data_IF_845609330754
#
_entry.id   IF_845609330754
#
_cell.length_a   1.000
_cell.length_b   1.000
_cell.length_c   1.000
_cell.angle_alpha   90.00
_cell.angle_beta   90.00
_cell.angle_gamma   90.00
#
_symmetry.space_group_name_H-M   'P 1'
#
loop_
_entity.id
_entity.type
_entity.pdbx_description
1 polymer ?
#
# COMPACT_ATOMS: atom_id res chain seq x y z
N UNK A 1 6.01 -25.68 1.06
CA UNK A 1 5.70 -25.42 2.69
C UNK A 1 6.55 -24.06 2.85
N UNK A 2 6.28 -22.99 3.31
CA UNK A 2 6.95 -21.63 3.87
C UNK A 2 7.95 -22.16 4.45
N UNK A 3 8.82 -21.68 3.86
CA UNK A 3 10.81 -21.51 4.40
C UNK A 3 10.66 -20.81 6.05
N UNK A 4 11.45 -21.36 7.36
CA UNK A 4 11.11 -21.12 8.13
C UNK A 4 12.22 -20.16 7.93
N UNK A 5 11.75 -18.80 8.58
CA UNK A 5 13.02 -17.19 8.71
C UNK A 5 13.38 -17.17 9.99
N UNK A 6 14.34 -16.55 10.12
CA UNK A 6 14.69 -15.60 11.81
C UNK A 6 14.04 -14.21 11.60
N UNK A 7 14.16 -14.08 13.11
CA UNK A 7 13.90 -12.26 13.50
C UNK A 7 14.29 -11.72 12.90
N UNK A 8 15.82 -11.66 12.61
CA UNK A 8 16.58 -11.05 11.93
C UNK A 8 16.72 -10.57 10.27
N UNK A 9 16.20 -11.52 9.94
CA UNK A 9 15.86 -11.66 8.39
C UNK A 9 14.27 -10.75 8.08
N UNK A 10 13.57 -11.36 9.09
CA UNK A 10 11.89 -10.59 8.97
C UNK A 10 11.93 -9.17 9.20
N UNK A 11 13.35 -8.46 9.92
CA UNK A 11 13.48 -7.58 10.59
C UNK A 11 13.68 -6.61 9.64
N UNK A 12 14.99 -6.88 8.66
CA UNK A 12 15.56 -6.43 7.01
C UNK A 12 14.57 -6.25 6.03
N UNK A 13 13.83 -7.20 6.18
CA UNK A 13 12.21 -7.08 5.13
C UNK A 13 11.70 -6.16 5.29
N UNK A 14 10.76 -5.82 6.60
CA UNK A 14 9.65 -5.27 7.45
C UNK A 14 10.20 -3.73 7.54
N UNK A 15 11.75 -3.66 7.78
CA UNK A 15 12.11 -2.62 8.15
C UNK A 15 11.87 -2.34 9.81
N UNK A 16 11.22 -3.40 10.24
CA UNK A 16 11.28 -2.96 11.82
C UNK A 16 12.40 -3.48 12.86
N UNK A 17 12.22 -2.79 13.96
CA UNK A 17 13.01 -3.34 15.42
C UNK A 17 12.98 -4.94 15.52
N UNK A 18 14.20 -5.66 15.44
CA UNK A 18 14.14 -6.99 16.02
C UNK A 18 13.65 -7.00 17.12
N UNK A 19 13.66 -6.30 18.37
CA UNK A 19 12.87 -6.21 19.44
C UNK A 19 11.70 -6.22 19.61
N UNK A 20 11.16 -5.29 19.00
CA UNK A 20 9.52 -4.95 18.46
C UNK A 20 8.82 -6.24 17.88
N UNK A 21 9.39 -7.14 16.52
CA UNK A 21 9.32 -8.31 16.36
C UNK A 21 9.42 -9.30 17.51
N UNK A 22 10.27 -9.40 18.31
CA UNK A 22 10.26 -10.55 19.64
C UNK A 22 9.37 -10.73 20.34
N UNK A 23 9.21 -9.56 20.67
CA UNK A 23 7.60 -9.36 21.38
C UNK A 23 6.34 -10.46 20.25
N UNK A 24 6.40 -9.84 19.34
CA UNK A 24 4.94 -10.35 18.27
C UNK A 24 5.09 -11.90 17.86
N UNK A 25 6.18 -12.12 18.10
CA UNK A 25 6.94 -13.92 17.60
C UNK A 25 6.34 -14.57 18.61
N UNK A 26 6.77 -13.91 19.96
CA UNK A 26 6.21 -14.35 20.88
C UNK A 26 4.74 -14.76 21.52
N UNK A 27 3.86 -13.75 21.41
CA UNK A 27 2.87 -13.94 21.03
C UNK A 27 2.12 -14.47 19.78
N UNK A 28 2.45 -14.54 19.15
CA UNK A 28 1.83 -15.41 17.73
C UNK A 28 2.69 -17.07 18.16
N UNK A 29 3.87 -17.24 18.46
CA UNK A 29 3.78 -18.34 19.19
C UNK A 29 3.19 -19.37 20.27
N UNK A 30 2.48 -17.85 21.44
CA UNK A 30 1.88 -18.50 22.34
C UNK A 30 -0.02 -18.84 21.87
N UNK A 31 -0.46 -17.87 20.32
CA UNK A 31 -1.60 -17.90 20.02
C UNK A 31 -1.31 -19.12 18.81
N UNK A 32 -0.41 -20.16 18.44
CA UNK A 32 -0.76 -21.07 17.64
C UNK A 32 -0.42 -20.56 16.48
N UNK A 33 -0.27 -19.62 15.84
CA UNK A 33 0.14 -18.73 14.74
C UNK A 33 1.40 -19.07 13.92
N UNK A 34 2.40 -19.23 15.01
CA UNK A 34 3.62 -19.64 14.59
C UNK A 34 4.53 -20.53 15.37
N UNK A 35 5.55 -21.57 14.82
CA UNK A 35 6.14 -22.31 15.40
C UNK A 35 7.67 -22.19 14.95
N UNK A 36 8.30 -22.73 16.84
CA UNK A 36 9.27 -22.73 16.10
C UNK A 36 10.00 -23.81 15.80
N UNK A 37 10.93 -23.62 14.71
CA UNK A 37 11.37 -24.97 14.44
C UNK A 37 12.93 -25.13 14.32
N UNK A 38 13.25 -26.09 14.80
CA UNK A 38 14.72 -26.91 14.79
C UNK A 38 14.80 -26.26 16.53
N UNK A 39 16.09 -26.64 16.82
CA UNK A 39 16.62 -26.18 18.26
C UNK A 39 18.20 -25.20 17.90
N UNK A 40 18.62 -25.10 16.53
CA UNK A 40 19.58 -23.92 16.29
C UNK A 40 19.72 -22.86 16.65
N UNK A 41 20.75 -21.87 16.74
CA UNK A 41 20.45 -20.55 17.05
C UNK A 41 21.35 -20.08 16.04
N UNK A 42 20.54 -18.86 15.58
CA UNK A 42 19.30 -18.04 15.64
C UNK A 42 18.30 -18.93 15.42
N UNK A 43 17.09 -18.54 16.47
CA UNK A 43 16.37 -19.59 16.23
C UNK A 43 15.17 -18.81 14.79
N UNK A 44 14.37 -20.27 14.30
CA UNK A 44 13.57 -20.17 12.97
C UNK A 44 12.59 -20.47 13.41
N UNK A 45 11.39 -19.59 13.12
CA UNK A 45 9.86 -19.46 12.90
C UNK A 45 8.95 -19.89 11.07
N UNK A 46 8.18 -20.42 11.84
CA UNK A 46 7.14 -20.80 10.30
C UNK A 46 5.84 -20.49 10.89
N UNK A 47 5.40 -19.79 9.79
CA UNK A 47 4.11 -19.76 10.17
C UNK A 47 3.30 -21.53 9.95
N UNK A 48 2.31 -21.62 11.12
CA UNK A 48 1.49 -22.97 10.76
C UNK A 48 0.78 -23.14 10.04
N UNK A 49 0.15 -22.24 9.28
CA UNK A 49 -0.79 -22.09 8.20
C UNK A 49 -0.49 -20.92 6.89
N UNK A 50 -0.81 -21.63 5.76
CA UNK A 50 -0.67 -20.49 4.31
C UNK A 50 -1.79 -18.83 4.76
N UNK A 51 -2.53 -18.71 4.98
CA UNK A 51 -4.09 -18.38 5.63
C UNK A 51 -4.78 -18.43 6.70
N UNK A 52 -4.85 -17.40 7.25
CA UNK A 52 -5.44 -16.91 8.66
C UNK A 52 -6.81 -16.37 8.27
N UNK A 53 -7.85 -16.12 8.79
CA UNK A 53 -9.19 -15.99 8.34
C UNK A 53 -9.07 -14.86 9.98
N UNK A 54 -8.88 -13.48 10.34
CA UNK A 54 -9.55 -12.91 11.35
C UNK A 54 -10.62 -12.33 11.52
N UNK A 55 -11.29 -12.23 11.99
CA UNK A 55 -12.80 -11.40 12.52
C UNK A 55 -12.66 -10.47 13.29
N UNK A 56 -12.01 -9.19 12.89
CA UNK A 56 -11.39 -7.78 14.11
C UNK A 56 -13.22 -7.54 14.60
N UNK A 57 -14.20 -7.42 13.52
CA UNK A 57 -15.23 -6.80 13.99
C UNK A 57 -16.05 -7.27 15.04
N UNK A 58 -15.89 -8.23 15.57
CA UNK A 58 -16.26 -8.84 17.42
C UNK A 58 -15.41 -8.08 18.25
N UNK A 59 -14.66 -7.61 18.21
CA UNK A 59 -13.79 -6.87 19.21
C UNK A 59 -13.20 -5.07 18.91
N UNK A 60 -13.63 -4.69 17.96
CA UNK A 60 -13.70 -3.36 18.12
C UNK A 60 -14.62 -3.16 16.21
N UNK A 61 -14.86 -1.70 16.81
CA UNK A 61 -15.55 -1.08 15.43
C UNK A 61 -15.08 -0.88 14.31
N UNK A 62 -16.13 -0.83 13.23
CA UNK A 62 -15.85 -1.13 11.85
C UNK A 62 -14.75 -0.27 11.08
N UNK A 63 -14.78 0.93 11.44
CA UNK A 63 -14.35 2.18 11.11
C UNK A 63 -12.79 2.07 11.89
N UNK A 64 -12.99 2.42 13.14
CA UNK A 64 -11.77 1.32 13.75
C UNK A 64 -10.85 0.46 13.09
N UNK A 65 -11.34 -0.99 12.80
CA UNK A 65 -10.80 -1.58 12.06
C UNK A 65 -10.16 -1.21 11.12
N UNK A 66 -10.90 -0.61 10.23
CA UNK A 66 -10.40 -0.16 8.98
C UNK A 66 -9.40 0.81 8.62
N UNK A 67 -8.70 2.27 9.92
CA UNK A 67 -8.15 2.93 10.07
C UNK A 67 -7.13 1.73 10.30
N UNK A 68 -7.57 0.97 11.83
CA UNK A 68 -5.83 0.61 11.86
C UNK A 68 -5.07 -0.41 11.00
N UNK A 69 -6.01 -1.43 10.23
CA UNK A 69 -5.46 -2.22 9.27
C UNK A 69 -5.00 -1.34 7.88
N UNK A 70 -5.38 -0.02 7.43
CA UNK A 70 -4.76 0.54 6.57
C UNK A 70 -3.85 1.70 6.83
N UNK A 71 -4.03 2.14 7.93
CA UNK A 71 -3.06 3.32 8.07
C UNK A 71 -1.32 3.21 8.12
N UNK A 72 -0.88 1.69 8.76
CA UNK A 72 0.30 1.16 7.76
C UNK A 72 1.05 1.29 6.42
N UNK A 73 -0.33 0.62 5.97
CA UNK A 73 0.18 0.87 4.55
C UNK A 73 -0.03 2.31 3.80
N UNK A 74 -0.61 2.88 4.32
CA UNK A 74 -0.81 5.03 3.72
C UNK A 74 0.08 4.95 4.24
N UNK A 75 1.10 4.94 5.12
CA UNK A 75 1.92 6.04 6.31
C UNK A 75 3.19 5.09 5.32
N UNK A 76 3.51 4.07 4.76
CA UNK A 76 4.35 3.48 4.36
C UNK A 76 4.24 3.83 2.55
N UNK A 77 3.06 4.25 2.09
CA UNK A 77 2.81 5.06 0.65
C UNK A 77 3.16 6.28 0.82
N UNK A 78 2.90 7.16 2.14
CA UNK A 78 3.44 8.59 1.78
C UNK A 78 4.50 8.39 2.38
N UNK A 79 5.86 7.71 2.71
CA UNK A 79 6.85 7.61 3.01
C UNK A 79 7.27 7.25 1.86
N UNK A 80 6.78 6.31 0.67
CA UNK A 80 7.32 6.45 -0.24
C UNK A 80 7.57 7.57 -1.59
N UNK A 81 6.22 7.92 -1.72
CA UNK A 81 6.12 9.35 -2.23
C UNK A 81 6.84 10.70 -1.67
N UNK A 82 6.96 10.73 -0.54
CA UNK A 82 7.86 12.00 0.11
C UNK A 82 9.06 11.75 -0.79
N UNK A 83 9.17 10.61 -0.50
CA UNK A 83 11.00 10.01 -1.16
C UNK A 83 11.38 10.52 -2.75
N UNK A 84 9.92 10.25 -3.60
CA UNK A 84 9.94 10.58 -4.78
C UNK A 84 10.03 11.84 -4.83
N UNK A 85 8.90 12.42 -4.33
CA UNK A 85 8.77 14.04 -4.68
C UNK A 85 10.39 14.81 -4.26
N UNK A 86 10.94 14.31 -3.79
CA UNK A 86 11.74 15.17 -2.90
C UNK A 86 13.13 14.78 -3.91
N UNK A 87 13.40 13.84 -4.60
CA UNK A 87 14.05 13.48 -5.72
C UNK A 87 13.82 14.44 -6.78
N UNK A 88 12.73 14.92 -7.26
CA UNK A 88 12.40 15.38 -8.49
C UNK A 88 12.13 16.57 -8.19
N UNK A 89 11.59 17.79 -7.12
CA UNK A 89 11.76 19.15 -6.89
C UNK A 89 11.24 19.23 -5.54
N UNK A 90 12.20 20.17 -4.60
CA UNK A 90 12.37 20.96 -3.53
C UNK A 90 10.70 21.48 -2.93
N UNK A 91 10.24 22.31 -3.97
CA UNK A 91 9.07 22.82 -4.32
C UNK A 91 7.68 22.12 -4.91
N UNK A 92 6.61 21.96 -4.57
CA UNK A 92 5.46 21.92 -5.13
C UNK A 92 4.19 22.65 -4.80
N UNK A 93 3.39 22.43 -5.64
CA UNK A 93 1.77 23.10 -5.93
C UNK A 93 0.81 21.72 -6.02
N UNK A 94 -0.08 22.02 -6.09
CA UNK A 94 -1.36 21.37 -5.98
C UNK A 94 -2.50 22.17 -6.38
N UNK A 95 -2.58 21.26 -8.17
CA UNK A 95 -3.20 21.88 -9.23
C UNK A 95 -4.77 21.12 -8.50
N UNK A 96 -5.84 22.07 -8.34
CA UNK A 96 -7.38 21.92 -8.06
C UNK A 96 -7.69 21.94 -9.41
N UNK A 97 -8.37 21.27 -10.15
CA UNK A 97 -9.58 21.53 -10.87
C UNK A 97 -10.95 21.09 -10.70
N UNK A 98 -12.05 21.81 -11.54
CA UNK A 98 -13.38 21.77 -11.25
C UNK A 98 -14.08 21.47 -12.45
N UNK A 99 -14.33 20.23 -12.91
CA UNK A 99 -14.99 19.97 -14.03
C UNK A 99 -16.28 20.76 -14.33
N UNK A 100 -16.67 20.90 -15.61
CA UNK A 100 -18.18 21.53 -16.11
C UNK A 100 -19.20 20.74 -15.11
N UNK A 101 -19.36 20.14 -14.43
CA UNK A 101 -20.21 19.38 -14.08
C UNK A 101 -19.86 18.99 -12.26
N UNK A 102 -19.10 19.78 -11.89
CA UNK A 102 -18.56 20.36 -10.79
C UNK A 102 -18.39 19.38 -9.79
N UNK A 103 -17.40 18.40 -10.53
CA UNK A 103 -16.50 17.27 -10.05
C UNK A 103 -15.05 17.80 -9.18
N UNK A 104 -14.19 18.02 -8.18
CA UNK A 104 -13.16 17.59 -8.19
C UNK A 104 -12.00 16.61 -8.58
N UNK A 105 -10.82 17.69 -9.30
CA UNK A 105 -9.37 16.86 -9.79
C UNK A 105 -8.58 17.31 -8.77
N UNK A 106 -7.75 16.37 -8.42
CA UNK A 106 -6.16 16.95 -7.58
C UNK A 106 -4.79 16.16 -8.44
N UNK A 107 -4.22 17.09 -8.54
CA UNK A 107 -3.01 16.73 -9.13
C UNK A 107 -1.48 17.60 -8.26
N UNK A 108 -0.32 17.04 -8.17
CA UNK A 108 0.77 17.83 -7.46
C UNK A 108 1.67 17.84 -8.75
N UNK A 109 2.03 18.99 -8.79
CA UNK A 109 2.41 19.43 -9.83
C UNK A 109 4.20 20.44 -8.90
N UNK A 110 5.31 19.91 -9.81
CA UNK A 110 6.58 20.55 -8.85
C UNK A 110 6.53 22.16 -9.88
N UNK A 111 6.72 23.42 -8.80
CA UNK A 111 7.00 24.82 -9.23
C UNK A 111 7.29 25.14 -10.62
N UNK A 112 8.54 24.72 -10.87
CA UNK A 112 8.80 24.62 -12.43
C UNK A 112 7.88 24.41 -13.26
N UNK A 113 7.25 23.75 -13.33
CA UNK A 113 6.12 23.10 -13.86
C UNK A 113 5.20 24.43 -15.10
N UNK A 114 4.95 25.33 -13.97
CA UNK A 114 4.67 26.72 -14.19
C UNK A 114 5.27 27.83 -15.23
N UNK A 115 6.47 27.23 -15.09
CA UNK A 115 7.78 28.22 -16.26
C UNK A 115 7.89 27.62 -17.73
N UNK A 116 8.21 26.20 -17.67
CA UNK A 116 8.28 25.62 -18.79
C UNK A 116 7.57 24.41 -19.44
N UNK A 117 6.48 24.46 -19.58
CA UNK A 117 5.45 23.39 -20.41
C UNK A 117 6.40 22.57 -21.03
N UNK A 118 6.97 22.88 -21.77
CA UNK A 118 7.95 21.69 -22.61
C UNK A 118 9.09 21.18 -22.23
N UNK A 119 9.48 21.53 -21.24
CA UNK A 119 10.48 20.43 -20.18
C UNK A 119 10.00 19.12 -20.26
N UNK A 120 11.34 18.20 -20.56
CA UNK A 120 11.04 16.60 -20.59
C UNK A 120 10.89 16.32 -18.76
N UNK A 121 9.33 16.17 -18.10
CA UNK A 121 9.02 15.98 -17.07
C UNK A 121 9.28 14.73 -16.46
N UNK A 122 10.35 14.75 -15.46
CA UNK A 122 10.89 13.18 -14.72
C UNK A 122 8.81 12.84 -14.21
N UNK A 123 9.11 11.28 -14.92
CA UNK A 123 8.21 10.62 -14.37
C UNK A 123 7.81 10.99 -12.95
N UNK A 124 6.75 11.16 -12.72
CA UNK A 124 5.92 11.64 -11.38
C UNK A 124 5.68 9.68 -10.60
N UNK A 125 5.56 9.77 -9.79
CA UNK A 125 5.10 8.96 -9.01
C UNK A 125 3.15 8.54 -9.21
N UNK A 126 2.62 7.94 -9.42
CA UNK A 126 1.20 7.68 -9.67
C UNK A 126 0.38 8.57 -8.55
N UNK A 127 -0.11 9.53 -8.53
CA UNK A 127 -0.85 9.97 -6.85
C UNK A 127 -2.07 10.62 -7.85
N UNK A 128 -3.19 9.87 -8.02
CA UNK A 128 -4.32 10.89 -9.10
C UNK A 128 -5.43 10.83 -7.91
N UNK A 129 -6.05 11.76 -7.93
CA UNK A 129 -7.32 11.84 -6.79
C UNK A 129 -8.46 13.07 -7.38
N UNK A 130 -9.46 11.59 -7.58
CA UNK A 130 -10.83 12.65 -8.11
C UNK A 130 -11.97 12.34 -7.76
N UNK A 131 -12.88 13.05 -7.61
CA UNK A 131 -14.32 12.32 -7.74
C UNK A 131 -14.86 12.29 -8.88
N UNK A 132 -15.99 11.36 -9.43
CA UNK A 132 -15.93 10.93 -10.64
C UNK A 132 -17.79 10.68 -10.75
N UNK A 133 -18.49 11.08 -11.58
CA UNK A 133 -19.42 10.48 -11.53
C UNK A 133 -20.33 9.38 -12.29
N UNK A 134 -20.55 8.44 -12.22
CA UNK A 134 -20.44 7.25 -13.08
C UNK A 134 -21.68 6.69 -12.95
N UNK A 135 -22.49 6.07 -13.81
CA UNK A 135 -23.90 5.26 -13.83
C UNK A 135 -22.82 4.10 -12.50
N UNK A 136 -23.92 2.69 -12.67
CA UNK A 136 -23.86 1.99 -11.59
C UNK A 136 -23.15 0.76 -12.31
N UNK A 137 -23.47 0.86 -13.41
CA UNK A 137 -22.96 -0.25 -14.81
C UNK A 137 -21.26 0.72 -15.00
N UNK A 138 -21.36 1.53 -15.24
CA UNK A 138 -19.74 1.94 -15.53
C UNK A 138 -18.77 2.12 -14.62
N UNK A 139 -19.52 1.85 -13.02
CA UNK A 139 -18.64 2.26 -11.97
C UNK A 139 -18.13 0.53 -11.45
N UNK A 140 -19.55 -0.36 -12.00
CA UNK A 140 -18.76 -1.71 -11.90
C UNK A 140 -17.86 -2.26 -13.01
N UNK A 141 -18.01 -1.51 -14.49
CA UNK A 141 -16.96 -1.95 -15.48
C UNK A 141 -15.65 -1.30 -14.91
N UNK A 142 -15.39 -0.16 -14.41
CA UNK A 142 -14.36 0.64 -13.63
C UNK A 142 -13.72 -0.31 -12.66
N UNK A 143 -13.97 -0.86 -11.58
CA UNK A 143 -13.92 -1.64 -10.89
C UNK A 143 -13.31 -2.94 -11.33
N UNK A 144 -13.77 -3.70 -12.54
CA UNK A 144 -13.57 -5.27 -13.11
C UNK A 144 -12.14 -4.81 -13.80
N UNK A 145 -12.28 -4.11 -14.75
CA UNK A 145 -10.60 -3.30 -15.40
C UNK A 145 -9.65 -3.14 -14.51
N UNK A 146 -10.22 -2.42 -13.43
CA UNK A 146 -8.90 -2.32 -12.51
C UNK A 146 -8.49 -3.36 -11.80
N UNK A 147 -9.30 -3.88 -11.00
CA UNK A 147 -9.04 -5.46 -10.86
C UNK A 147 -7.96 -6.28 -11.39
N UNK A 148 -8.16 -6.10 -12.60
CA UNK A 148 -7.69 -7.23 -13.90
C UNK A 148 -6.23 -6.88 -14.34
N UNK A 149 -6.49 -5.86 -14.12
CA UNK A 149 -5.09 -4.94 -14.76
C UNK A 149 -4.14 -4.82 -13.62
N UNK A 150 -4.47 -4.75 -12.06
CA UNK A 150 -3.70 -4.81 -10.52
C UNK A 150 -2.63 -6.31 -10.92
N UNK A 151 -4.25 -7.40 -10.85
CA UNK A 151 -4.03 -8.59 -10.72
C UNK A 151 -2.94 -9.55 -11.83
N UNK A 152 -3.42 -8.81 -13.28
CA UNK A 152 -2.02 -9.28 -14.19
C UNK A 152 -0.61 -8.52 -13.46
N UNK A 153 -0.34 -7.65 -12.97
CA UNK A 153 0.47 -7.27 -12.49
C UNK A 153 1.35 -8.55 -11.34
N UNK A 154 0.87 -8.49 -10.50
CA UNK A 154 0.66 -9.34 -9.21
C UNK A 154 1.18 -10.43 -9.51
N UNK A 155 0.63 -11.14 -10.51
CA UNK A 155 0.72 -12.57 -11.36
C UNK A 155 1.88 -12.79 -11.96
N UNK A 156 2.40 -11.86 -12.81
CA UNK A 156 3.99 -11.97 -13.43
C UNK A 156 4.92 -11.89 -12.82
N UNK A 157 4.98 -11.15 -11.50
CA UNK A 157 5.79 -11.22 -9.97
C UNK A 157 7.60 -10.74 -11.29
N UNK A 158 8.01 -10.91 -10.44
CA UNK A 158 9.34 -10.47 -10.51
C UNK A 158 9.96 -11.24 -11.56
N UNK A 159 11.02 -10.26 -12.91
CA UNK A 159 11.28 -10.95 -14.17
C UNK A 159 13.25 -11.15 -13.57
N UNK A 160 13.37 -10.33 -12.79
CA UNK A 160 14.94 -10.26 -12.21
C UNK A 160 14.94 -9.58 -10.89
N UNK A 161 16.21 -10.33 -10.53
CA UNK A 161 16.55 -9.79 -8.58
C UNK A 161 17.05 -8.21 -8.75
N UNK A 162 16.92 -7.79 -9.97
CA UNK A 162 17.17 -6.24 -9.63
C UNK A 162 15.49 -5.53 -9.88
N UNK A 163 14.51 -6.02 -10.26
CA UNK A 163 13.33 -5.42 -10.35
C UNK A 163 13.12 -4.51 -9.12
N UNK A 164 12.74 -3.53 -8.98
CA UNK A 164 12.18 -3.13 -8.04
C UNK A 164 11.10 -2.99 -7.41
N UNK A 165 10.66 -2.63 -5.99
CA UNK A 165 9.51 -3.27 -4.93
C UNK A 165 8.75 -1.73 -4.99
N UNK A 166 7.79 -1.91 -5.37
CA UNK A 166 6.74 -0.80 -6.01
C UNK A 166 5.71 -1.37 -5.15
N UNK A 167 5.11 -0.27 -4.20
CA UNK A 167 4.08 -0.06 -3.47
C UNK A 167 2.49 0.25 -3.72
N UNK A 168 1.98 -0.53 -4.03
CA UNK A 168 0.43 0.10 -4.54
C UNK A 168 -0.74 -0.30 -3.68
N UNK A 169 -1.49 1.03 -3.60
CA UNK A 169 -3.06 0.87 -3.29
C UNK A 169 -3.82 1.78 -3.93
N UNK A 170 -4.90 0.78 -4.92
CA UNK A 170 -6.07 1.25 -5.33
C UNK A 170 -7.02 1.03 -4.77
N UNK A 171 -8.38 2.47 -4.67
CA UNK A 171 -9.41 2.46 -3.78
C UNK A 171 -10.67 2.96 -4.85
N UNK A 172 -11.85 2.73 -4.56
CA UNK A 172 -13.03 3.39 -5.41
C UNK A 172 -14.39 2.97 -4.51
N UNK A 173 -14.46 3.98 -4.09
CA UNK A 173 -15.71 3.96 -3.56
C UNK A 173 -16.90 4.55 -3.65
N UNK A 174 -18.74 4.84 -3.11
CA UNK A 174 -19.48 6.02 -3.68
C UNK A 174 -18.88 6.79 -2.73
N UNK A 175 -18.40 7.95 -3.00
CA UNK A 175 -18.51 9.48 -2.25
C UNK A 175 -19.53 9.55 -0.87
N UNK A 176 -18.87 9.93 -0.02
CA UNK A 176 -19.66 10.04 1.50
C UNK A 176 -20.33 11.31 1.53
N UNK A 177 -20.09 12.23 0.67
CA UNK A 177 -20.75 13.96 0.85
C UNK A 177 -21.77 13.89 -0.05
N UNK A 178 -21.59 13.11 -1.22
CA UNK A 178 -22.57 13.41 -2.08
C UNK A 178 -23.69 11.60 -2.27
N UNK A 179 -23.12 10.64 -1.69
CA UNK A 179 -23.91 9.47 -1.59
C UNK A 179 -24.96 9.58 -0.76
#
# INVERSE_FOLDING_TARGET
>A
MLEPQSIAAVAEVTGQSQNALTYWVKRFVKLGLLKEVGTSRPALYQAVAQTFIIDPSRVMPLDDMLDRLNRPGWTRLLQGFTQEYRRISPDWLVELRVTEDGMLSRRQLPTWALDDAQAPAPELPLNEWGVIQLSREQARELKGRLEALIMEYFEAGPETEQDEVYFLHLALTRDAVHG
#
